data_IF_485170962418
#
_entry.id   IF_485170962418
#
_cell.length_a   1.000
_cell.length_b   1.000
_cell.length_c   1.000
_cell.angle_alpha   90.00
_cell.angle_beta   90.00
_cell.angle_gamma   90.00
#
_symmetry.space_group_name_H-M   'P 1'
#
loop_
_entity.id
_entity.type
_entity.pdbx_description
1 polymer ?
#
# COMPACT_ATOMS: atom_id res chain seq x y z
N UNK A 1 16.51 -34.15 -1.23
CA UNK A 1 17.27 -35.60 -0.89
C UNK A 1 17.91 -35.80 0.17
N UNK A 2 17.08 -35.55 1.16
CA UNK A 2 17.83 -35.06 2.98
C UNK A 2 16.58 -35.78 3.64
N UNK A 3 15.34 -36.33 3.63
CA UNK A 3 14.05 -36.58 4.17
C UNK A 3 13.72 -37.86 4.23
N UNK A 4 14.77 -38.82 3.80
CA UNK A 4 14.34 -40.40 3.91
C UNK A 4 14.56 -41.13 5.24
N UNK A 5 15.38 -39.78 6.11
CA UNK A 5 15.51 -40.75 7.55
C UNK A 5 15.07 -39.72 8.69
N UNK A 6 14.23 -38.69 8.53
CA UNK A 6 13.71 -38.20 9.90
C UNK A 6 12.66 -39.04 10.23
N UNK A 7 12.34 -38.72 11.76
CA UNK A 7 11.81 -39.84 12.46
C UNK A 7 10.08 -38.92 12.28
N UNK A 8 8.80 -39.27 12.31
CA UNK A 8 7.81 -39.12 12.43
C UNK A 8 7.76 -37.68 13.43
N UNK A 9 8.30 -38.18 14.72
CA UNK A 9 8.05 -36.80 15.78
C UNK A 9 9.24 -35.55 15.61
N UNK A 10 10.50 -35.82 15.05
CA UNK A 10 11.32 -34.82 14.78
C UNK A 10 10.14 -34.01 13.47
N UNK A 11 9.88 -34.57 12.59
CA UNK A 11 9.32 -33.81 11.32
C UNK A 11 8.06 -33.05 11.89
N UNK A 12 7.41 -33.55 12.93
CA UNK A 12 6.29 -32.86 13.58
C UNK A 12 6.44 -31.85 14.42
N UNK A 13 7.93 -31.98 15.73
CA UNK A 13 8.34 -30.71 16.17
C UNK A 13 8.98 -29.33 14.90
N UNK A 14 9.27 -30.12 13.64
CA UNK A 14 10.04 -29.02 12.96
C UNK A 14 8.54 -28.31 12.29
N UNK A 15 7.39 -28.51 12.21
CA UNK A 15 6.22 -28.24 11.85
C UNK A 15 5.90 -27.16 12.55
N UNK A 16 5.67 -27.80 13.54
CA UNK A 16 5.17 -26.54 14.91
C UNK A 16 6.45 -25.25 15.54
N UNK A 17 7.75 -25.56 15.21
CA UNK A 17 8.53 -24.22 14.86
C UNK A 17 8.16 -23.65 13.67
N UNK A 18 8.13 -24.00 12.69
CA UNK A 18 7.61 -23.67 11.29
C UNK A 18 6.20 -22.46 11.94
N UNK A 19 5.08 -23.34 12.19
CA UNK A 19 3.72 -22.79 12.37
C UNK A 19 3.92 -21.79 13.73
N UNK A 20 5.18 -21.69 15.01
CA UNK A 20 5.34 -20.67 15.86
C UNK A 20 6.45 -19.89 14.56
N UNK A 21 6.88 -19.63 14.13
CA UNK A 21 7.64 -18.61 13.66
C UNK A 21 6.47 -17.80 12.98
N UNK A 22 5.61 -17.96 11.78
CA UNK A 22 4.43 -17.89 11.40
C UNK A 22 3.60 -16.83 11.93
N UNK A 23 3.56 -17.32 13.71
CA UNK A 23 2.43 -16.59 14.48
C UNK A 23 3.51 -15.19 15.07
N UNK A 24 4.86 -15.76 15.58
CA UNK A 24 5.91 -14.62 16.36
C UNK A 24 5.66 -13.25 14.54
N UNK A 25 6.22 -13.93 13.25
CA UNK A 25 6.35 -13.33 12.45
C UNK A 25 5.04 -12.29 12.34
N UNK A 26 3.47 -12.86 12.46
CA UNK A 26 2.08 -12.50 12.45
C UNK A 26 1.84 -11.39 13.37
N UNK A 27 1.99 -11.39 13.91
CA UNK A 27 1.96 -10.66 16.11
C UNK A 27 2.86 -9.61 15.68
N UNK A 28 4.04 -9.76 15.10
CA UNK A 28 5.10 -8.57 15.13
C UNK A 28 4.76 -7.50 13.58
N UNK A 29 4.50 -8.08 12.39
CA UNK A 29 4.24 -7.53 11.27
C UNK A 29 2.28 -7.27 11.63
N UNK A 30 1.93 -7.67 12.00
CA UNK A 30 0.42 -7.01 12.16
C UNK A 30 0.25 -6.01 13.43
N UNK A 31 1.40 -5.63 14.59
CA UNK A 31 1.10 -4.49 15.13
C UNK A 31 1.76 -3.71 14.62
N UNK A 32 2.81 -3.53 13.93
CA UNK A 32 4.01 -2.51 13.32
C UNK A 32 2.91 -2.06 12.19
N UNK A 33 1.88 -2.51 10.76
CA UNK A 33 1.55 -2.27 10.10
C UNK A 33 0.53 -1.77 10.57
N UNK A 34 -0.24 -1.83 12.08
CA UNK A 34 -1.34 -1.12 13.02
C UNK A 34 -1.02 0.11 13.05
N UNK A 35 -0.11 0.56 13.83
CA UNK A 35 1.13 1.10 14.65
C UNK A 35 1.47 2.24 12.96
N UNK A 36 1.49 1.59 12.31
CA UNK A 36 1.97 2.98 11.32
C UNK A 36 0.62 3.48 10.85
N UNK A 37 -0.19 2.48 10.25
CA UNK A 37 -1.56 2.75 9.91
C UNK A 37 -2.21 4.11 10.89
N UNK A 38 -2.06 3.95 11.81
CA UNK A 38 -2.59 4.84 13.20
C UNK A 38 -2.25 5.69 13.78
N UNK A 39 -0.83 5.47 13.37
CA UNK A 39 0.19 6.92 13.14
C UNK A 39 -0.56 8.15 12.45
N UNK A 40 -0.18 7.69 11.12
CA UNK A 40 -0.39 8.36 9.68
C UNK A 40 -1.92 9.12 10.18
N UNK A 41 -2.83 8.64 10.47
CA UNK A 41 -4.16 8.75 11.06
C UNK A 41 -4.13 9.68 11.98
N UNK A 42 -3.64 9.86 13.28
CA UNK A 42 -3.30 10.58 14.49
C UNK A 42 -3.23 11.85 13.62
N UNK A 43 -2.03 11.57 13.05
CA UNK A 43 -0.85 12.89 12.82
C UNK A 43 -1.96 13.72 11.83
N UNK A 44 -2.48 12.95 10.44
CA UNK A 44 -3.54 13.78 9.66
C UNK A 44 -4.58 14.46 10.01
N UNK A 45 -4.98 13.57 11.31
CA UNK A 45 -6.17 14.00 12.40
C UNK A 45 -6.18 14.74 12.73
N UNK A 46 -5.20 15.05 13.55
CA UNK A 46 -4.29 16.80 14.02
C UNK A 46 -4.33 17.93 13.32
N UNK A 47 -3.79 17.62 12.20
CA UNK A 47 -4.00 18.52 10.75
C UNK A 47 -5.10 18.86 10.37
N UNK A 48 -5.93 18.46 10.44
CA UNK A 48 -7.63 18.60 9.84
C UNK A 48 -7.93 19.13 10.71
N UNK A 49 -7.95 18.70 11.83
CA UNK A 49 -8.29 19.45 13.26
C UNK A 49 -8.26 20.66 13.48
N UNK A 50 -6.83 21.34 13.10
CA UNK A 50 -6.45 22.82 12.77
C UNK A 50 -7.20 23.55 11.73
N UNK A 51 -7.49 22.79 10.28
CA UNK A 51 -7.86 23.46 9.16
C UNK A 51 -9.72 23.35 9.67
N UNK A 52 -10.13 22.70 10.44
CA UNK A 52 -11.60 23.00 10.88
C UNK A 52 -12.39 24.17 11.21
N UNK A 53 -13.20 25.16 10.55
CA UNK A 53 -13.58 26.51 10.76
C UNK A 53 -12.50 27.24 9.88
N UNK A 54 -11.37 27.05 9.53
CA UNK A 54 -10.65 28.07 8.71
C UNK A 54 -11.24 28.25 7.37
N UNK A 55 -10.46 29.22 6.86
CA UNK A 55 -10.95 29.62 5.28
C UNK A 55 -10.16 28.37 4.14
N UNK A 56 -10.55 28.26 3.26
CA UNK A 56 -9.82 27.53 2.21
C UNK A 56 -8.56 27.80 2.19
N UNK A 57 -8.21 29.18 2.24
CA UNK A 57 -7.10 29.44 1.69
C UNK A 57 -6.21 29.20 3.24
N UNK A 58 -6.80 29.88 4.56
CA UNK A 58 -5.89 28.85 5.53
C UNK A 58 -5.36 27.87 5.43
N UNK A 59 -6.71 26.79 5.51
CA UNK A 59 -6.59 25.84 5.65
C UNK A 59 -5.48 24.78 4.23
N UNK A 60 -5.54 25.66 3.76
CA UNK A 60 -4.21 25.08 2.13
C UNK A 60 -3.27 25.84 2.70
N UNK A 61 -2.79 26.52 3.54
CA UNK A 61 -1.68 26.92 4.16
C UNK A 61 -1.01 26.21 4.96
N UNK A 62 -2.43 25.56 6.11
CA UNK A 62 -1.72 24.64 7.22
C UNK A 62 -1.48 23.56 6.20
N UNK A 63 -1.65 22.86 5.76
CA UNK A 63 -1.87 21.30 4.86
C UNK A 63 -0.52 22.07 4.13
N UNK A 64 -0.14 22.80 3.28
CA UNK A 64 0.76 23.29 2.77
C UNK A 64 2.61 23.12 3.74
N UNK A 65 2.14 24.25 4.75
CA UNK A 65 3.18 23.84 5.97
C UNK A 65 3.71 22.48 6.37
N UNK A 66 2.41 21.88 6.67
CA UNK A 66 3.21 20.42 7.02
C UNK A 66 3.75 19.25 5.71
N UNK A 67 3.61 19.70 4.80
CA UNK A 67 3.71 18.92 3.77
C UNK A 67 5.27 19.45 3.37
N UNK A 68 5.95 20.80 3.89
CA UNK A 68 7.37 21.40 3.67
C UNK A 68 7.71 21.01 4.60
N UNK A 69 7.66 20.87 5.86
CA UNK A 69 7.89 20.23 7.20
C UNK A 69 8.22 18.83 7.08
N UNK A 70 7.25 17.90 6.21
CA UNK A 70 7.54 16.54 5.83
C UNK A 70 8.49 16.09 4.97
N UNK A 71 8.54 17.31 3.95
CA UNK A 71 9.70 17.41 2.84
C UNK A 71 11.03 17.42 3.68
N UNK A 72 11.27 18.38 4.67
CA UNK A 72 12.47 18.95 4.97
C UNK A 72 12.93 17.74 6.35
N UNK A 73 12.19 16.91 6.66
CA UNK A 73 12.01 16.24 7.79
C UNK A 73 12.79 14.36 6.36
N UNK A 74 11.92 14.07 5.42
CA UNK A 74 12.52 13.36 4.80
C UNK A 74 13.75 13.85 3.98
N UNK A 75 14.32 15.02 3.89
CA UNK A 75 15.65 14.94 3.18
C UNK A 75 16.08 15.24 4.53
N UNK A 76 16.50 15.63 5.69
CA UNK A 76 17.27 15.16 6.85
C UNK A 76 16.94 13.92 7.23
N UNK A 77 16.23 12.91 6.89
CA UNK A 77 16.41 12.04 7.20
C UNK A 77 17.58 11.13 5.97
N UNK A 78 17.31 11.87 4.87
CA UNK A 78 18.45 10.74 3.86
C UNK A 78 19.51 11.53 3.94
N UNK A 79 19.96 12.39 4.72
CA UNK A 79 21.05 13.06 4.86
C UNK A 79 21.59 12.70 6.31
N UNK A 80 21.01 12.24 7.18
CA UNK A 80 20.98 11.53 8.28
C UNK A 80 22.02 10.50 7.97
N UNK A 81 21.37 9.73 7.53
CA UNK A 81 21.29 8.25 7.15
C UNK A 81 22.35 7.87 6.65
N UNK A 82 22.81 8.68 5.35
CA UNK A 82 23.66 9.00 4.32
C UNK A 82 22.62 7.72 2.97
N UNK A 83 21.49 7.75 3.00
CA UNK A 83 20.78 6.98 2.06
C UNK A 83 20.60 7.36 0.73
N UNK A 84 21.29 6.33 -0.26
CA UNK A 84 21.21 6.32 -1.42
C UNK A 84 20.17 6.61 -2.03
N UNK A 85 18.78 5.74 -2.28
CA UNK A 85 17.44 5.87 -2.16
C UNK A 85 16.48 5.31 -1.24
N UNK A 86 15.46 5.43 -1.27
CA UNK A 86 14.31 4.49 -0.35
C UNK A 86 14.29 3.11 -1.34
N UNK A 87 14.16 2.25 -0.06
CA UNK A 87 13.87 0.75 -0.20
C UNK A 87 12.23 0.56 -0.02
N UNK A 88 11.99 -0.34 -0.41
CA UNK A 88 10.35 -0.78 -1.03
C UNK A 88 10.60 -1.93 -1.88
N UNK A 89 9.31 -2.24 -2.54
CA UNK A 89 8.95 -3.66 -2.96
C UNK A 89 9.98 -4.65 -3.46
N UNK A 90 10.16 -3.93 -4.23
CA UNK A 90 11.39 -4.53 -5.13
C UNK A 90 12.88 -4.71 -4.47
N UNK A 91 12.76 -4.23 -3.45
CA UNK A 91 14.24 -4.68 -2.15
C UNK A 91 13.44 -6.12 -1.93
N UNK A 92 12.03 -5.77 -1.10
CA UNK A 92 11.76 -6.89 -0.55
C UNK A 92 11.46 -8.40 -1.67
N UNK A 93 11.49 -8.14 -3.03
CA UNK A 93 11.45 -9.17 -4.24
C UNK A 93 13.10 -9.47 -4.52
N UNK A 94 13.58 -8.47 -4.34
CA UNK A 94 15.18 -8.88 -4.88
C UNK A 94 16.18 -9.48 -3.31
N UNK A 95 15.71 -9.66 -2.28
CA UNK A 95 15.82 -9.99 -0.95
C UNK A 95 15.69 -11.26 -0.86
N UNK A 96 14.15 -11.72 -1.04
CA UNK A 96 13.68 -13.01 -1.43
C UNK A 96 14.46 -13.84 -2.14
N UNK A 97 14.72 -13.51 -3.46
CA UNK A 97 15.67 -14.23 -4.46
C UNK A 97 17.13 -14.27 -5.03
N UNK A 98 17.54 -13.44 -3.38
CA UNK A 98 19.29 -13.68 -2.32
C UNK A 98 19.45 -13.88 -1.47
N UNK A 99 19.18 -15.78 -1.20
CA UNK A 99 18.89 -15.91 0.54
C UNK A 99 20.39 -15.85 0.95
N UNK A 100 21.50 -15.51 0.01
CA UNK A 100 22.64 -15.73 0.59
C UNK A 100 23.28 -14.39 1.25
N UNK A 101 22.81 -13.53 0.41
CA UNK A 101 22.66 -12.03 0.76
C UNK A 101 21.85 -11.38 2.34
N UNK A 102 22.52 -10.58 2.88
CA UNK A 102 21.62 -10.01 4.24
C UNK A 102 20.95 -9.14 4.03
N UNK A 103 19.71 -9.20 4.47
CA UNK A 103 18.38 -8.48 4.04
C UNK A 103 18.31 -6.67 4.79
N UNK A 104 18.35 -5.84 3.48
CA UNK A 104 18.62 -4.62 3.98
C UNK A 104 17.71 -3.86 4.98
N UNK A 105 17.49 -4.62 6.28
CA UNK A 105 16.68 -4.26 7.31
C UNK A 105 16.70 -2.64 8.10
N UNK A 106 17.57 -2.38 8.07
CA UNK A 106 18.28 -0.85 8.22
C UNK A 106 17.43 0.06 7.45
N UNK A 107 17.71 -0.12 6.17
CA UNK A 107 16.93 0.34 5.16
C UNK A 107 15.81 0.50 5.49
N UNK A 108 15.29 -0.58 5.50
CA UNK A 108 13.60 -0.74 5.09
C UNK A 108 12.87 0.18 6.57
N UNK A 109 13.46 0.05 7.73
CA UNK A 109 12.60 0.94 8.96
C UNK A 109 13.05 2.45 8.00
N UNK A 110 14.47 3.05 8.06
CA UNK A 110 14.59 4.26 7.76
C UNK A 110 13.35 4.96 6.48
N UNK A 111 13.39 3.76 5.45
CA UNK A 111 12.22 4.26 4.47
C UNK A 111 11.11 4.21 4.52
N UNK A 112 10.46 2.91 5.36
CA UNK A 112 9.41 3.44 6.02
C UNK A 112 9.12 4.78 7.05
N UNK A 113 9.54 5.10 8.05
CA UNK A 113 10.04 6.36 8.03
C UNK A 113 9.92 7.29 7.73
N UNK A 114 10.42 7.33 6.27
CA UNK A 114 10.30 8.63 5.40
C UNK A 114 8.89 8.71 5.02
N UNK A 115 8.03 7.35 4.43
CA UNK A 115 6.68 7.12 4.13
C UNK A 115 5.68 7.63 5.40
N UNK A 116 6.05 7.32 6.24
CA UNK A 116 5.15 7.66 7.60
C UNK A 116 5.49 9.08 7.29
N UNK A 117 6.01 9.68 7.99
CA UNK A 117 6.25 11.47 7.24
C UNK A 117 5.48 11.58 6.27
N UNK A 118 5.63 10.85 5.12
CA UNK A 118 5.07 11.70 3.73
C UNK A 118 3.04 11.52 3.98
N UNK A 119 3.29 10.26 4.09
CA UNK A 119 1.85 9.67 4.56
C UNK A 119 1.05 10.69 5.69
N UNK A 120 1.54 11.09 6.66
CA UNK A 120 0.82 11.75 7.65
C UNK A 120 1.36 13.43 7.74
N UNK A 121 1.60 13.94 7.09
CA UNK A 121 1.41 15.23 6.02
C UNK A 121 0.20 15.65 5.32
N UNK A 122 -0.06 14.26 4.72
CA UNK A 122 -0.92 14.67 3.25
C UNK A 122 -0.69 14.15 1.88
N UNK A 123 0.65 13.37 2.07
CA UNK A 123 1.02 13.42 0.49
C UNK A 123 0.33 12.32 0.12
N UNK A 124 -0.06 12.58 -1.42
CA UNK A 124 -0.80 11.29 -2.11
C UNK A 124 -0.04 10.03 -2.70
N UNK A 125 0.35 9.39 -1.49
CA UNK A 125 1.54 8.04 -2.17
C UNK A 125 0.19 7.04 -1.13
N UNK A 126 1.01 5.35 -1.14
CA UNK A 126 0.30 4.53 -0.58
C UNK A 126 0.98 4.56 0.60
N UNK A 127 0.58 3.25 1.81
CA UNK A 127 1.18 3.05 2.34
C UNK A 127 2.04 1.72 2.81
N UNK A 128 1.49 1.07 1.60
CA UNK A 128 1.52 -0.48 1.63
C UNK A 128 3.00 -0.84 1.07
N UNK A 129 3.63 0.02 0.14
CA UNK A 129 4.77 -0.28 -0.26
C UNK A 129 6.00 -0.50 0.69
N UNK A 130 6.09 0.60 1.21
CA UNK A 130 7.26 0.67 2.99
C UNK A 130 6.97 -0.34 3.77
N UNK A 131 5.40 -0.40 4.33
CA UNK A 131 4.71 -1.14 5.36
C UNK A 131 5.01 -2.77 4.53
N UNK A 132 5.22 -3.06 3.60
CA UNK A 132 5.41 -4.39 3.25
C UNK A 132 7.04 -4.64 3.26
N UNK A 133 7.75 -3.73 2.77
CA UNK A 133 9.40 -4.13 2.64
C UNK A 133 9.55 -3.72 4.27
N UNK A 134 9.12 -3.36 5.68
CA UNK A 134 8.86 -3.33 6.90
C UNK A 134 8.94 -4.68 7.30
N UNK A 135 7.53 -5.06 6.61
CA UNK A 135 7.18 -6.59 6.79
C UNK A 135 8.70 -7.93 6.81
N UNK A 136 9.08 -7.56 5.39
CA UNK A 136 9.86 -8.31 5.28
C UNK A 136 11.53 -8.21 6.22
N UNK A 137 11.25 -7.08 6.87
CA UNK A 137 12.19 -6.50 7.42
C UNK A 137 12.08 -6.92 8.76
N UNK A 138 11.14 -7.35 9.21
CA UNK A 138 10.90 -7.99 10.47
C UNK A 138 10.93 -9.17 10.33
N UNK A 139 10.51 -10.01 9.35
CA UNK A 139 10.60 -11.52 9.11
C UNK A 139 11.96 -11.91 8.85
N UNK A 140 12.70 -10.86 8.41
CA UNK A 140 14.48 -11.29 8.38
C UNK A 140 15.27 -11.15 9.73
N UNK A 141 14.42 -10.40 10.56
CA UNK A 141 15.32 -9.83 12.25
C UNK A 141 14.54 -11.35 12.62
N UNK A 142 13.14 -11.91 12.83
CA UNK A 142 12.78 -12.75 13.83
C UNK A 142 14.05 -14.05 12.98
N UNK A 143 14.39 -14.49 11.42
CA UNK A 143 14.87 -15.13 11.37
C UNK A 143 16.12 -15.51 12.43
N UNK A 144 17.18 -14.24 12.49
CA UNK A 144 18.27 -14.17 13.13
C UNK A 144 17.98 -14.62 15.25
N UNK A 145 16.62 -14.22 15.12
CA UNK A 145 16.56 -14.98 16.38
C UNK A 145 15.87 -16.27 16.79
N UNK A 146 15.34 -16.83 15.71
CA UNK A 146 14.51 -18.26 15.55
C UNK A 146 14.94 -18.47 13.98
N UNK A 147 16.13 -19.12 14.22
CA UNK A 147 16.46 -19.80 12.51
C UNK A 147 16.21 -20.99 12.92
N UNK A 148 15.63 -21.32 11.77
CA UNK A 148 14.69 -22.90 11.35
C UNK A 148 15.47 -23.54 10.25
N UNK A 149 14.65 -24.62 9.61
CA UNK A 149 14.71 -25.08 8.25
C UNK A 149 14.09 -24.15 7.16
N UNK A 150 13.88 -23.27 7.63
CA UNK A 150 13.32 -22.62 6.28
C UNK A 150 14.05 -21.65 5.82
N UNK A 151 14.06 -21.51 4.38
CA UNK A 151 15.10 -20.88 3.76
C UNK A 151 14.58 -18.85 3.94
N UNK A 152 15.65 -18.60 4.30
CA UNK A 152 15.13 -16.84 4.20
C UNK A 152 14.28 -16.17 3.60
N UNK A 153 14.23 -16.31 2.61
CA UNK A 153 12.70 -15.73 1.75
C UNK A 153 11.64 -16.11 2.33
N UNK A 154 11.45 -17.31 2.64
CA UNK A 154 10.01 -17.73 3.15
C UNK A 154 9.88 -16.66 4.82
N UNK A 155 10.93 -16.24 5.54
CA UNK A 155 11.09 -15.70 6.76
C UNK A 155 10.11 -14.16 6.18
N UNK A 156 10.96 -13.57 4.90
CA UNK A 156 10.75 -12.55 4.05
C UNK A 156 9.38 -12.79 4.08
N UNK A 157 8.69 -13.23 2.91
CA UNK A 157 8.01 -13.77 2.59
C UNK A 157 5.91 -13.72 3.80
N UNK A 158 6.40 -14.45 5.25
CA UNK A 158 5.97 -14.10 6.13
C UNK A 158 5.55 -12.83 6.41
N UNK A 159 6.84 -12.16 6.64
CA UNK A 159 6.63 -10.58 7.08
C UNK A 159 5.91 -9.85 6.20
N UNK A 160 6.06 -10.44 4.98
CA UNK A 160 5.26 -9.35 3.70
C UNK A 160 4.02 -9.79 3.73
N UNK A 161 3.38 -11.19 3.93
CA UNK A 161 2.28 -11.29 3.99
C UNK A 161 1.54 -10.81 5.37
N UNK A 162 2.30 -11.32 6.41
CA UNK A 162 1.63 -10.40 7.93
C UNK A 162 1.57 -8.65 7.24
N UNK A 163 2.32 -7.69 7.35
CA UNK A 163 1.72 -6.33 6.79
C UNK A 163 0.96 -5.80 5.94
N UNK A 164 0.82 -6.68 4.83
CA UNK A 164 -0.28 -6.58 3.89
C UNK A 164 -1.75 -7.41 4.50
N UNK A 165 -1.57 -8.58 5.15
CA UNK A 165 -3.14 -9.17 6.03
C UNK A 165 -3.56 -8.07 6.61
N UNK A 166 -2.94 -7.46 7.79
CA UNK A 166 -3.05 -6.54 8.65
C UNK A 166 -3.88 -4.87 8.20
N UNK A 167 -2.71 -4.62 6.89
CA UNK A 167 -2.96 -3.61 6.06
C UNK A 167 -4.66 -3.26 5.62
N UNK A 168 -5.24 -4.67 4.97
CA UNK A 168 -6.10 -4.59 4.45
C UNK A 168 -7.36 -5.19 4.58
N UNK A 169 -7.07 -6.17 5.73
CA UNK A 169 -7.41 -7.35 6.24
C UNK A 169 -8.24 -8.46 5.27
N UNK A 170 -7.27 -8.82 4.51
CA UNK A 170 -7.31 -9.64 3.51
C UNK A 170 -6.01 -11.26 3.49
N UNK A 171 -6.38 -11.52 4.21
CA UNK A 171 -5.47 -13.18 4.10
C UNK A 171 -5.04 -13.53 3.04
N UNK A 172 -6.20 -14.18 2.31
CA UNK A 172 -6.05 -15.09 1.26
C UNK A 172 -5.52 -14.09 0.21
N UNK A 173 -5.46 -12.98 -0.05
CA UNK A 173 -5.04 -12.43 -1.19
C UNK A 173 -3.32 -12.06 -0.63
N UNK A 174 -2.85 -11.67 0.35
CA UNK A 174 -1.41 -11.56 0.71
C UNK A 174 -0.83 -12.63 1.11
N UNK A 175 -1.14 -13.96 1.13
CA UNK A 175 -0.91 -15.25 0.36
C UNK A 175 -0.52 -15.42 -0.84
N UNK A 176 -1.84 -15.22 -1.79
CA UNK A 176 -1.43 -15.24 -3.33
C UNK A 176 -0.35 -14.46 -4.01
N UNK A 177 -0.05 -12.84 -3.46
CA UNK A 177 0.32 -11.50 -3.79
C UNK A 177 1.89 -12.03 -3.49
N UNK A 178 2.30 -12.73 -2.15
CA UNK A 178 3.60 -13.07 -1.97
C UNK A 178 3.82 -14.39 -2.53
N UNK A 179 2.95 -15.39 -2.52
CA UNK A 179 3.54 -16.62 -3.92
C UNK A 179 3.57 -16.01 -5.05
N UNK A 180 3.14 -15.03 -5.61
CA UNK A 180 3.03 -14.70 -6.79
C UNK A 180 4.09 -13.66 -7.25
N UNK A 181 4.76 -12.50 -6.13
CA UNK A 181 4.98 -11.34 -6.79
C UNK A 181 6.60 -11.74 -5.83
N UNK A 182 6.17 -12.17 -4.64
CA UNK A 182 7.29 -11.86 -4.17
C UNK A 182 8.44 -13.44 -4.13
N UNK A 183 7.69 -14.65 -3.94
CA UNK A 183 8.52 -15.53 -4.00
C UNK A 183 8.77 -15.82 -5.31
N UNK A 184 7.42 -16.22 -6.58
CA UNK A 184 7.59 -16.78 -7.28
C UNK A 184 7.77 -18.09 -7.51
N UNK A 185 6.56 -18.77 -6.93
CA UNK A 185 7.11 -20.02 -6.77
C UNK A 185 6.02 -20.20 -5.41
N UNK A 186 5.25 -21.35 -5.86
CA UNK A 186 4.36 -22.18 -5.16
C UNK A 186 4.89 -23.68 -4.26
N UNK A 187 5.50 -23.29 -3.07
CA UNK A 187 5.81 -24.25 -2.27
C UNK A 187 4.81 -24.83 -1.06
N UNK A 188 4.41 -26.13 -1.23
CA UNK A 188 3.66 -26.17 0.08
C UNK A 188 4.00 -26.28 1.63
N UNK A 189 5.75 -26.58 1.73
CA UNK A 189 6.25 -25.79 2.74
C UNK A 189 6.45 -24.41 2.95
N UNK A 190 6.35 -23.26 2.37
CA UNK A 190 6.05 -21.94 2.33
C UNK A 190 4.93 -21.78 2.21
N UNK A 191 4.42 -22.34 1.96
CA UNK A 191 2.63 -21.62 2.19
C UNK A 191 2.04 -21.79 3.43
N UNK A 192 2.63 -22.85 4.03
CA UNK A 192 1.91 -22.86 6.07
C UNK A 192 2.44 -21.55 6.47
N UNK A 193 3.37 -21.88 6.73
CA UNK A 193 3.81 -20.40 7.62
C UNK A 193 3.46 -18.72 7.23
N UNK A 194 3.14 -18.92 5.73
CA UNK A 194 2.56 -17.56 5.11
C UNK A 194 1.78 -17.39 5.87
N UNK A 195 0.55 -18.61 5.49
CA UNK A 195 -0.86 -18.36 5.36
C UNK A 195 -1.03 -18.25 6.77
N UNK A 196 -0.28 -18.69 7.69
CA UNK A 196 -0.09 -18.76 9.32
C UNK A 196 0.03 -17.13 9.81
N UNK A 197 0.98 -16.24 9.29
CA UNK A 197 1.83 -15.23 9.41
C UNK A 197 0.32 -14.23 9.03
N UNK A 198 -0.25 -14.03 7.80
CA UNK A 198 -1.24 -13.50 7.37
C UNK A 198 -2.47 -13.64 8.08
N UNK A 199 -2.94 -14.76 8.32
CA UNK A 199 -4.14 -14.74 9.31
C UNK A 199 -4.02 -14.31 10.86
N UNK A 200 -3.27 -14.82 11.51
CA UNK A 200 -2.41 -13.97 12.44
C UNK A 200 -2.15 -12.58 12.41
N UNK A 201 -1.74 -12.08 11.26
CA UNK A 201 -1.59 -10.29 11.38
C UNK A 201 -3.08 -9.82 11.10
N UNK A 202 -3.87 -10.48 10.34
CA UNK A 202 -5.10 -10.21 10.37
C UNK A 202 -6.33 -10.47 11.63
N UNK A 203 -5.76 -11.10 12.28
CA UNK A 203 -6.56 -11.23 13.65
C UNK A 203 -6.02 -10.20 14.79
N UNK A 204 -4.80 -9.90 14.41
CA UNK A 204 -4.58 -8.57 15.61
C UNK A 204 -4.92 -7.32 15.45
N UNK A 205 -5.33 -7.01 14.07
CA UNK A 205 -5.83 -5.78 13.86
C UNK A 205 -7.27 -5.83 14.59
N UNK A 206 -8.90 -6.47 14.42
CA UNK A 206 -9.85 -6.02 15.64
C UNK A 206 -9.45 -6.56 17.07
N UNK A 207 -8.65 -7.65 17.42
CA UNK A 207 -8.30 -7.92 18.82
C UNK A 207 -7.39 -6.40 19.57
N UNK A 208 -6.47 -5.87 18.93
CA UNK A 208 -5.61 -5.03 19.47
C UNK A 208 -5.73 -3.35 19.30
N UNK A 209 -6.57 -3.08 18.28
CA UNK A 209 -6.56 -2.08 17.46
C UNK A 209 -8.13 -1.81 17.46
N UNK A 210 -9.27 -2.44 17.36
CA UNK A 210 -10.48 -1.81 17.11
C UNK A 210 -10.79 -2.00 15.46
N UNK A 211 -9.79 -1.98 14.40
CA UNK A 211 -9.93 -1.80 13.16
C UNK A 211 -10.77 -2.95 12.47
N UNK A 212 -11.43 -2.28 11.71
CA UNK A 212 -12.34 -3.12 11.14
C UNK A 212 -11.36 -2.72 9.31
N UNK A 213 -11.92 -3.32 8.27
CA UNK A 213 -11.52 -3.69 6.97
C UNK A 213 -11.73 -1.98 6.52
N UNK A 214 -10.82 -1.60 5.81
CA UNK A 214 -10.83 -0.32 5.55
C UNK A 214 -11.31 0.17 4.19
N UNK A 215 -11.99 -1.03 3.74
CA UNK A 215 -13.28 -1.05 2.40
C UNK A 215 -14.59 -1.30 2.83
N UNK A 216 -15.86 -0.43 2.87
CA UNK A 216 -16.50 -1.02 2.87
C UNK A 216 -17.85 -1.35 1.72
N UNK A 217 -18.07 -2.51 0.96
CA UNK A 217 -18.62 -2.90 0.31
C UNK A 217 -20.07 -3.28 0.52
N UNK A 218 -21.20 -3.46 0.13
CA UNK A 218 -22.40 -3.60 0.19
C UNK A 218 -22.57 -5.10 -0.94
N UNK A 219 -22.79 -6.03 -0.32
CA UNK A 219 -22.86 -7.20 -1.68
C UNK A 219 -24.09 -7.03 -2.29
N UNK A 220 -23.23 -7.18 -3.65
CA UNK A 220 -23.96 -6.63 -5.00
C UNK A 220 -24.21 -8.19 -5.72
N UNK A 221 -25.48 -8.61 -5.87
CA UNK A 221 -25.44 -9.23 -7.16
C UNK A 221 -24.58 -9.37 -8.13
N UNK A 222 -24.75 -11.05 -8.79
CA UNK A 222 -23.20 -11.09 -10.33
C UNK A 222 -24.73 -11.01 -11.14
N UNK A 223 -24.60 -9.97 -12.38
CA UNK A 223 -25.30 -9.98 -13.32
C UNK A 223 -24.08 -10.32 -14.93
N UNK A 224 -24.00 -11.25 -15.24
CA UNK A 224 -23.30 -11.91 -16.67
C UNK A 224 -23.17 -11.09 -17.57
N UNK A 225 -24.61 -10.18 -17.72
CA UNK A 225 -24.63 -9.27 -18.93
C UNK A 225 -23.62 -8.37 -18.80
N UNK A 226 -23.15 -7.61 -17.35
CA UNK A 226 -22.18 -6.77 -17.41
C UNK A 226 -20.71 -7.03 -17.93
N UNK A 227 -20.60 -8.16 -18.12
CA UNK A 227 -19.13 -9.32 -18.62
C UNK A 227 -18.69 -8.47 -20.32
N UNK A 228 -18.80 -7.82 -20.94
CA UNK A 228 -18.51 -6.63 -21.93
C UNK A 228 -17.94 -5.15 -21.25
N UNK A 229 -18.70 -5.12 -20.15
CA UNK A 229 -18.35 -3.96 -19.51
C UNK A 229 -16.96 -4.38 -19.05
N UNK A 230 -17.24 -5.31 -18.08
CA UNK A 230 -16.17 -5.57 -17.08
C UNK A 230 -14.62 -5.88 -18.04
N UNK A 231 -14.31 -6.56 -19.55
CA UNK A 231 -14.00 -6.98 -20.29
C UNK A 231 -12.97 -5.18 -20.70
N UNK A 232 -14.07 -4.72 -21.19
CA UNK A 232 -13.40 -3.34 -21.53
C UNK A 232 -13.53 -2.27 -20.67
N UNK A 233 -13.55 -2.37 -19.23
CA UNK A 233 -12.82 -1.99 -17.65
C UNK A 233 -11.66 -2.46 -17.98
N UNK A 234 -11.16 -3.95 -17.77
CA UNK A 234 -10.09 -4.18 -18.26
C UNK A 234 -8.78 -3.63 -19.10
N UNK A 235 -9.48 -3.33 -19.95
CA UNK A 235 -8.41 -2.58 -21.46
C UNK A 235 -8.39 -1.53 -20.92
N UNK A 236 -9.24 -0.72 -20.30
CA UNK A 236 -8.94 0.84 -19.54
C UNK A 236 -8.10 0.78 -18.83
N UNK A 237 -8.47 0.09 -17.66
CA UNK A 237 -7.14 -0.11 -16.64
C UNK A 237 -5.80 -0.33 -16.81
N UNK A 238 -6.18 -1.10 -17.75
CA UNK A 238 -4.27 -1.61 -18.33
C UNK A 238 -3.51 -0.07 -19.13
N UNK A 239 -4.55 0.43 -19.78
CA UNK A 239 -4.42 1.63 -20.32
C UNK A 239 -3.52 2.61 -19.20
N UNK A 240 -4.74 2.82 -18.62
CA UNK A 240 -4.64 3.98 -17.54
C UNK A 240 -3.01 3.33 -16.06
N UNK A 241 -3.37 2.29 -16.01
CA UNK A 241 -1.96 2.26 -15.54
C UNK A 241 -0.52 2.23 -16.09
N UNK A 242 -0.40 1.90 -17.39
CA UNK A 242 1.04 2.25 -18.69
C UNK A 242 0.56 3.64 -18.19
N UNK A 243 -0.34 4.31 -18.24
CA UNK A 243 -0.19 5.71 -18.29
C UNK A 243 0.56 6.64 -16.55
N UNK A 244 0.13 5.87 -15.72
CA UNK A 244 0.47 6.46 -14.18
C UNK A 244 1.73 5.51 -13.90
N UNK A 245 2.22 4.37 -14.66
CA UNK A 245 3.41 4.13 -14.43
C UNK A 245 4.61 4.59 -15.14
N UNK A 246 3.89 5.26 -16.26
CA UNK A 246 5.02 5.92 -17.39
C UNK A 246 5.35 6.91 -17.24
N UNK A 247 4.37 7.83 -16.22
CA UNK A 247 4.32 9.11 -16.32
C UNK A 247 5.09 9.31 -14.90
N UNK A 248 5.10 8.28 -13.79
CA UNK A 248 5.52 8.36 -12.59
C UNK A 248 7.22 8.26 -12.68
N UNK A 249 7.74 7.04 -13.67
CA UNK A 249 8.96 7.08 -14.00
C UNK A 249 9.48 8.06 -14.50
N UNK A 250 8.88 8.94 -15.62
CA UNK A 250 9.42 9.85 -16.68
C UNK A 250 9.55 10.90 -15.74
N UNK A 251 8.54 11.36 -14.78
CA UNK A 251 8.89 12.19 -13.19
C UNK A 251 10.05 11.83 -12.61
N UNK A 252 10.27 11.08 -12.34
CA UNK A 252 11.44 10.50 -11.61
C UNK A 252 12.70 10.28 -12.23
N UNK A 253 12.60 10.27 -13.30
CA UNK A 253 13.67 10.64 -14.22
C UNK A 253 14.21 11.98 -14.58
N UNK A 254 13.55 12.63 -14.73
CA UNK A 254 13.42 14.27 -14.78
C UNK A 254 14.04 14.89 -13.57
N UNK A 255 13.23 14.21 -12.33
CA UNK A 255 13.77 14.92 -10.94
C UNK A 255 15.07 14.63 -10.50
N UNK A 256 15.36 12.93 -11.12
CA UNK A 256 16.80 12.78 -10.98
C UNK A 256 17.94 13.64 -11.76
N UNK A 257 17.35 14.25 -13.01
CA UNK A 257 18.15 15.09 -13.91
C UNK A 257 18.37 16.65 -13.30
N UNK A 258 17.45 16.74 -12.51
CA UNK A 258 17.99 18.29 -11.60
C UNK A 258 19.27 18.07 -10.89
N UNK A 259 19.92 16.83 -10.26
CA UNK A 259 20.68 16.46 -9.34
C UNK A 259 20.34 17.96 -7.55
N UNK A 260 19.38 17.72 -7.63
CA UNK A 260 18.92 18.71 -6.33
C UNK A 260 17.55 17.98 -5.94
N UNK A 261 18.04 17.08 -5.19
CA UNK A 261 16.31 16.11 -3.91
C UNK A 261 15.76 17.25 -3.42
N UNK A 262 16.58 17.88 -2.74
CA UNK A 262 15.62 19.08 -1.48
C UNK A 262 14.68 19.92 -2.58
N UNK A 263 15.19 21.02 -4.30
CA UNK A 263 14.69 21.62 -4.50
C UNK A 263 13.35 20.47 -5.30
N UNK A 264 13.55 19.41 -5.67
CA UNK A 264 12.33 17.95 -6.44
C UNK A 264 10.96 18.21 -4.79
N UNK A 265 11.98 17.68 -3.51
CA UNK A 265 10.46 17.34 -2.80
C UNK A 265 9.97 18.46 -2.17
N UNK A 266 10.74 19.70 -2.10
CA UNK A 266 9.99 20.95 -1.86
C UNK A 266 8.75 21.46 -3.19
N UNK A 267 9.27 20.99 -4.33
CA UNK A 267 8.51 21.36 -5.40
C UNK A 267 6.94 20.15 -4.89
N UNK A 268 7.12 19.05 -5.04
CA UNK A 268 6.50 18.45 -4.90
C UNK A 268 5.28 18.55 -3.73
N UNK A 269 6.00 18.04 -2.50
CA UNK A 269 4.79 19.28 -1.21
C UNK A 269 4.42 20.43 -2.04
N UNK A 270 4.65 21.14 -2.45
CA UNK A 270 4.00 22.12 -3.05
C UNK A 270 2.93 21.77 -4.09
N UNK A 271 3.30 21.36 -4.94
CA UNK A 271 1.86 21.22 -6.13
C UNK A 271 1.19 20.13 -5.47
N UNK A 272 1.43 19.43 -4.45
CA UNK A 272 0.75 18.32 -3.42
C UNK A 272 -0.36 19.37 -2.83
N UNK A 273 -0.19 20.33 -2.26
CA UNK A 273 -0.80 21.45 -1.31
C UNK A 273 -2.03 22.14 -2.46
N UNK A 274 -1.47 22.68 -3.49
CA UNK A 274 -1.92 23.45 -4.51
C UNK A 274 -3.61 21.94 -5.14
N UNK A 275 -2.67 20.69 -5.81
CA UNK A 275 -3.66 19.99 -6.05
C UNK A 275 -4.62 19.74 -4.72
N UNK A 276 -4.37 19.79 -3.77
CA UNK A 276 -5.34 19.12 -1.85
C UNK A 276 -6.32 20.47 -2.18
N UNK A 277 -5.84 21.75 -2.63
CA UNK A 277 -6.50 22.64 -1.89
C UNK A 277 -7.34 22.91 -3.76
N UNK A 278 -7.83 22.29 -4.35
CA UNK A 278 -8.71 22.49 -5.66
C UNK A 278 -9.66 21.01 -5.28
N UNK A 279 -9.12 19.82 -5.21
CA UNK A 279 -9.76 18.49 -5.26
C UNK A 279 -9.07 18.03 -3.90
N UNK A 280 -10.08 18.59 -2.65
CA UNK A 280 -9.74 17.29 -1.50
C UNK A 280 -9.34 16.55 -1.44
N UNK A 281 -10.66 15.27 -1.91
CA UNK A 281 -10.45 13.70 -2.07
C UNK A 281 -9.09 13.11 -2.67
N UNK A 282 -8.62 14.12 -3.16
CA UNK A 282 -6.98 13.52 -3.95
C UNK A 282 -5.73 13.57 -2.47
N UNK A 283 -6.15 13.92 -1.90
CA UNK A 283 -5.18 13.87 -0.87
C UNK A 283 -4.97 12.94 -0.15
N UNK A 284 -3.53 12.42 0.61
CA UNK A 284 -3.63 11.19 1.20
C UNK A 284 -3.81 9.87 0.77
N UNK A 285 -3.95 9.06 1.44
CA UNK A 285 -4.35 7.70 1.05
C UNK A 285 -5.24 7.29 0.35
N UNK A 286 -6.25 8.17 0.32
CA UNK A 286 -7.45 7.88 -0.09
C UNK A 286 -8.83 7.08 -0.12
N UNK A 287 -8.80 6.39 0.67
CA UNK A 287 -9.16 5.07 1.24
C UNK A 287 -11.12 6.20 1.87
N UNK A 288 -11.20 6.90 2.33
CA UNK A 288 -12.65 7.73 2.40
C UNK A 288 -13.26 8.16 0.74
N UNK A 289 -12.33 8.59 0.31
CA UNK A 289 -12.89 8.91 -1.10
C UNK A 289 -13.14 7.87 -2.15
N UNK A 290 -12.65 6.83 -1.77
CA UNK A 290 -12.71 5.44 -2.09
C UNK A 290 -13.72 4.72 -1.80
N UNK A 291 -14.22 4.84 -0.23
CA UNK A 291 -15.66 4.85 0.17
C UNK A 291 -16.84 5.16 -0.19
N UNK A 292 -16.93 6.66 -0.54
CA UNK A 292 -17.33 7.24 -1.01
C UNK A 292 -17.87 7.12 -2.67
N UNK A 293 -17.42 6.48 -3.44
CA UNK A 293 -17.30 6.02 -4.59
C UNK A 293 -18.27 4.79 -4.56
N UNK A 294 -17.68 3.50 -3.68
CA UNK A 294 -18.31 2.95 -3.32
C UNK A 294 -19.62 2.44 -2.94
N UNK A 295 -20.51 3.41 -1.88
CA UNK A 295 -21.27 4.22 -1.66
C UNK A 295 -22.08 5.24 -2.63
N UNK A 296 -22.08 4.91 -3.79
CA UNK A 296 -22.72 6.06 -4.91
C UNK A 296 -22.80 7.38 -4.61
N UNK A 297 -22.22 8.15 -3.90
CA UNK A 297 -22.23 8.99 -3.31
C UNK A 297 -21.87 10.48 -4.34
N UNK A 298 -20.86 9.81 -5.13
CA UNK A 298 -20.43 11.08 -6.16
C UNK A 298 -20.89 11.28 -7.19
N UNK A 299 -20.98 12.59 -7.51
CA UNK A 299 -21.70 12.97 -8.83
C UNK A 299 -20.71 12.33 -10.06
N UNK A 300 -20.56 12.07 -11.30
CA UNK A 300 -19.70 11.53 -12.00
C UNK A 300 -18.42 12.60 -12.53
N UNK A 301 -18.92 13.77 -12.16
CA UNK A 301 -17.96 15.02 -12.36
C UNK A 301 -16.62 14.83 -11.50
N UNK A 302 -17.32 14.92 -10.40
CA UNK A 302 -16.29 14.56 -9.07
C UNK A 302 -15.41 13.39 -9.54
N UNK A 303 -16.10 11.77 -10.08
CA UNK A 303 -15.08 11.09 -9.83
C UNK A 303 -13.93 11.03 -11.21
N UNK A 304 -14.25 11.71 -12.40
CA UNK A 304 -13.27 12.41 -13.11
C UNK A 304 -12.72 13.47 -12.72
N UNK A 305 -12.82 14.44 -11.89
CA UNK A 305 -12.25 15.13 -11.37
C UNK A 305 -11.01 14.75 -9.89
N UNK A 306 -11.47 13.39 -9.16
CA UNK A 306 -10.80 12.98 -8.28
C UNK A 306 -10.05 11.97 -9.27
N UNK A 307 -10.28 11.06 -10.04
CA UNK A 307 -9.30 10.32 -11.18
C UNK A 307 -8.29 11.36 -11.58
N UNK A 308 -8.23 12.11 -12.08
CA UNK A 308 -7.26 13.26 -12.70
C UNK A 308 -6.58 13.53 -11.68
N UNK A 309 -7.00 14.00 -10.89
CA UNK A 309 -6.28 14.37 -9.14
C UNK A 309 -5.70 13.81 -8.70
N UNK A 310 -6.21 12.57 -9.03
CA UNK A 310 -4.96 11.12 -7.87
C UNK A 310 -3.82 11.27 -8.53
N UNK A 311 -4.27 10.73 -10.00
CA UNK A 311 -3.08 10.56 -11.08
C UNK A 311 -1.98 11.85 -10.59
N UNK A 312 -2.18 12.87 -10.95
CA UNK A 312 -1.48 13.92 -10.98
C UNK A 312 -0.58 14.34 -9.42
N UNK A 313 -1.64 14.14 -8.48
CA UNK A 313 -1.19 14.01 -7.13
C UNK A 313 0.15 13.15 -6.92
N UNK A 314 -0.42 11.68 -7.36
CA UNK A 314 0.52 10.78 -6.95
C UNK A 314 2.03 10.84 -7.76
N UNK A 315 1.54 11.23 -9.18
CA UNK A 315 2.84 11.50 -9.97
C UNK A 315 3.51 12.31 -9.44
N UNK A 316 3.36 13.46 -8.92
CA UNK A 316 4.16 14.69 -8.76
C UNK A 316 4.52 14.08 -7.27
N UNK A 317 4.14 13.36 -6.41
CA UNK A 317 4.88 13.35 -4.96
C UNK A 317 5.49 11.96 -4.97
N UNK A 318 5.24 11.09 -5.65
CA UNK A 318 6.91 9.71 -5.93
C UNK A 318 7.25 10.16 -6.75
N UNK A 319 7.43 10.79 -8.14
CA UNK A 319 8.10 11.13 -8.81
C UNK A 319 9.41 12.43 -8.81
N UNK A 320 8.59 12.88 -8.33
CA UNK A 320 9.87 14.31 -7.35
C UNK A 320 9.85 14.13 -6.10
N UNK A 321 10.42 13.02 -5.16
CA UNK A 321 10.83 12.28 -4.19
C UNK A 321 10.14 11.94 -2.96
N UNK A 322 9.12 12.54 -3.00
CA UNK A 322 8.08 12.38 -1.43
C UNK A 322 8.44 10.68 -1.66
N UNK A 323 7.79 9.75 -0.52
CA UNK A 323 7.97 8.82 -0.59
C UNK A 323 6.95 7.62 0.38
N UNK A 324 6.76 6.85 -0.53
CA UNK A 324 5.66 5.76 -0.38
C UNK A 324 5.58 4.57 -1.21
N UNK A 325 4.56 3.64 -1.47
CA UNK A 325 3.86 3.30 -2.40
C UNK A 325 2.75 3.56 -3.36
N UNK A 326 2.86 2.22 -5.06
CA UNK A 326 1.29 3.15 -5.27
C UNK A 326 0.43 2.54 -5.49
N UNK A 327 0.64 1.21 -4.67
CA UNK A 327 -0.58 0.54 -4.10
C UNK A 327 -1.72 1.06 -4.00
N UNK A 328 -1.97 2.15 -3.23
CA UNK A 328 -3.01 2.84 -2.77
C UNK A 328 -3.41 3.67 -3.53
N UNK A 329 -3.11 4.43 -4.09
CA UNK A 329 -3.12 5.02 -5.55
C UNK A 329 -3.91 4.19 -6.75
N UNK A 330 -2.93 3.35 -6.95
CA UNK A 330 -3.86 2.19 -7.93
C UNK A 330 -5.60 2.26 -7.79
N UNK A 331 -5.33 1.34 -6.37
CA UNK A 331 -6.89 1.11 -6.07
C UNK A 331 -7.87 2.15 -6.31
N UNK A 332 -7.47 3.83 -5.97
CA UNK A 332 -8.20 4.69 -5.89
C UNK A 332 -8.55 4.86 -7.72
N UNK A 333 -7.29 4.53 -8.15
CA UNK A 333 -7.15 4.74 -10.01
C UNK A 333 -8.58 4.13 -10.26
N UNK A 334 -8.30 2.95 -9.78
CA UNK A 334 -9.22 1.86 -10.54
C UNK A 334 -10.57 1.81 -10.16
N UNK A 335 -10.94 2.33 -8.57
CA UNK A 335 -12.37 2.35 -8.22
C UNK A 335 -12.96 3.25 -9.03
N UNK A 336 -12.28 4.43 -9.17
CA UNK A 336 -12.93 5.75 -9.84
C UNK A 336 -13.07 5.40 -11.42
N UNK A 337 -12.09 5.04 -12.23
CA UNK A 337 -12.60 4.01 -13.51
C UNK A 337 -13.59 3.34 -13.36
N UNK A 338 -14.05 2.67 -12.78
CA UNK A 338 -14.63 1.34 -12.53
C UNK A 338 -15.98 1.86 -11.99
N UNK A 339 -15.82 3.17 -11.07
CA UNK A 339 -17.43 4.00 -10.99
C UNK A 339 -18.04 4.79 -12.33
N UNK A 340 -16.71 5.34 -12.90
CA UNK A 340 -17.26 6.20 -14.47
C UNK A 340 -18.16 4.36 -15.47
N UNK A 341 -17.48 3.30 -15.50
CA UNK A 341 -17.96 2.27 -16.36
C UNK A 341 -19.01 2.36 -15.50
N UNK A 342 -19.58 2.20 -14.36
CA UNK A 342 -20.63 1.91 -13.41
C UNK A 342 -21.26 2.98 -14.26
N UNK A 343 -21.64 3.94 -14.19
CA UNK A 343 -22.44 4.57 -14.81
C UNK A 343 -23.08 4.90 -16.06
N UNK A 344 -21.90 4.46 -17.02
CA UNK A 344 -22.23 4.00 -18.73
C UNK A 344 -23.00 2.79 -18.68
N UNK A 345 -22.80 1.82 -17.78
CA UNK A 345 -23.55 0.77 -17.52
C UNK A 345 -25.16 1.04 -16.88
N UNK A 346 -25.31 1.78 -16.01
CA UNK A 346 -26.53 2.30 -15.90
C UNK A 346 -27.57 3.03 -17.00
N UNK A 347 -26.66 3.82 -17.72
CA UNK A 347 -26.74 5.15 -19.14
C UNK A 347 -27.65 3.53 -20.11
N UNK A 348 -26.82 3.02 -20.06
CA UNK A 348 -27.13 1.43 -21.04
C UNK A 348 -28.42 0.39 -20.68
N UNK A 349 -29.23 0.70 -19.54
CA UNK A 349 -30.38 0.16 -18.69
C UNK A 349 -30.16 -1.26 -17.98
N UNK A 350 -28.88 -0.87 -17.57
CA UNK A 350 -28.40 -2.48 -16.23
C UNK A 350 -28.43 -1.21 -14.79
N UNK A 351 -29.19 -2.02 -14.26
CA UNK A 351 -29.47 -2.01 -12.48
C UNK A 351 -28.66 -0.68 -12.24
N UNK A 352 -28.96 0.26 -10.93
CA UNK A 352 -27.76 0.68 -10.10
C UNK A 352 -27.13 0.37 -9.55
N UNK A 353 -27.09 -1.12 -9.15
CA UNK A 353 -26.03 -1.64 -8.47
C UNK A 353 -24.91 -1.92 -9.05
N UNK A 354 -24.77 -2.16 -10.43
CA UNK A 354 -24.30 -2.15 -11.31
C UNK A 354 -22.69 -0.98 -11.38
N UNK A 355 -23.24 0.56 -10.51
CA UNK A 355 -22.27 1.25 -10.04
C UNK A 355 -21.24 0.74 -9.00
N UNK A 356 -21.96 0.31 -7.75
CA UNK A 356 -20.85 -0.39 -6.95
C UNK A 356 -20.20 -1.74 -7.54
N UNK A 357 -20.80 -2.28 -8.22
CA UNK A 357 -20.18 -3.91 -8.87
C UNK A 357 -18.96 -3.75 -9.36
N UNK A 358 -19.11 -2.23 -10.40
CA UNK A 358 -18.07 -2.11 -11.50
C UNK A 358 -16.80 -1.47 -10.80
N UNK A 359 -16.90 -0.57 -10.05
CA UNK A 359 -16.30 -0.10 -8.98
C UNK A 359 -15.41 -0.88 -7.77
N UNK A 360 -15.86 -1.88 -7.39
CA UNK A 360 -15.52 -2.91 -6.67
C UNK A 360 -14.23 -4.20 -8.34
N UNK A 361 -14.59 -3.75 -9.39
CA UNK A 361 -14.04 -4.64 -10.28
C UNK A 361 -12.91 -3.76 -10.66
N UNK A 362 -13.08 -2.15 -10.80
CA UNK A 362 -12.16 -1.77 -10.83
C UNK A 362 -10.86 -1.41 -10.21
N UNK A 363 -12.07 -1.67 -8.65
CA UNK A 363 -10.54 -1.47 -7.54
C UNK A 363 -9.64 -2.84 -7.73
N UNK A 364 -9.84 -3.48 -8.00
CA UNK A 364 -9.31 -4.87 -8.12
C UNK A 364 -7.85 -5.11 -9.13
#
# INVERSE_FOLDING_TARGET
>A
MLLLNTSPKELGLELLRVLFVGVVIGILGGLAANLFVLGVGAIDGLIRQQMSGQSVLSSGLIRWAALIIGAFCIYGLKQAFKMDRWHGPADAILGAHRPDAAFPARQGFISTTAAFISASAGASVGQYGPVLHFGASVGAQVRALFPTRLTPDIYVACGVAAAISAGFGAPIAAVVLVSEAILRHFAIRAVAPITVSAIVATAVTPLFFDRVSPYSVTAVGTDWGLLPIVLGLGACAALLAIVFMRSLLMTAAWAKARNNDLAMVLLAATLMAIIGMLVPEAVGLGTQSVNDLLAGEKMVGEAVLMLLAKLAATVVCIGLGLVGGVFSPALFLGASLGYLAGFIAVGLGYDPSAVVMLTVVGMA
#
